data_IF_596231882981
#
_entry.id   IF_596231882981
#
_cell.length_a   1.000
_cell.length_b   1.000
_cell.length_c   1.000
_cell.angle_alpha   90.00
_cell.angle_beta   90.00
_cell.angle_gamma   90.00
#
_symmetry.space_group_name_H-M   'P 1'
#
loop_
_entity.id
_entity.type
_entity.pdbx_description
1 polymer ?
#
# COMPACT_ATOMS: atom_id res chain seq x y z
N UNK A 1 -11.80 16.45 19.04
CA UNK A 1 -10.51 16.17 18.21
C UNK A 1 -10.55 14.55 17.63
N UNK A 2 -10.52 14.70 16.27
CA UNK A 2 -10.56 12.98 15.99
C UNK A 2 -9.45 12.85 15.96
N UNK A 3 -8.82 11.66 16.19
CA UNK A 3 -7.60 11.05 16.04
C UNK A 3 -7.23 10.68 14.52
N UNK A 4 -6.33 11.18 14.02
CA UNK A 4 -5.86 10.68 12.41
C UNK A 4 -5.57 9.03 12.32
N UNK A 5 -5.71 8.37 11.76
CA UNK A 5 -5.59 7.17 11.21
C UNK A 5 -4.10 7.17 10.94
N UNK A 6 -3.37 8.22 10.56
CA UNK A 6 -2.21 7.55 10.07
C UNK A 6 -1.37 8.18 10.78
N UNK A 7 0.28 8.04 10.82
CA UNK A 7 1.34 8.74 11.72
C UNK A 7 1.92 9.13 10.40
N UNK A 8 2.79 9.68 10.76
CA UNK A 8 3.55 10.22 10.01
C UNK A 8 5.33 9.98 10.57
N UNK A 9 6.08 9.44 9.87
CA UNK A 9 7.35 9.24 11.29
C UNK A 9 8.17 9.41 9.51
N UNK A 10 9.24 10.13 9.60
CA UNK A 10 10.08 10.62 8.96
C UNK A 10 9.73 10.42 7.23
N UNK A 11 8.13 11.49 7.58
CA UNK A 11 7.91 11.91 6.14
C UNK A 11 7.00 10.28 5.58
N UNK A 12 7.35 9.53 6.41
CA UNK A 12 6.59 8.66 5.68
C UNK A 12 5.02 8.11 6.36
N UNK A 13 3.68 8.52 5.54
CA UNK A 13 2.61 8.25 6.35
C UNK A 13 2.37 6.16 6.61
N UNK A 14 2.13 6.22 7.81
CA UNK A 14 1.74 5.07 8.17
C UNK A 14 0.50 4.45 8.94
N UNK A 15 -0.28 3.73 8.74
CA UNK A 15 -1.20 3.13 9.23
C UNK A 15 -1.33 2.85 10.75
N UNK A 16 -1.92 4.02 11.51
CA UNK A 16 -1.48 4.30 12.96
C UNK A 16 -1.48 2.02 13.61
N UNK A 17 -0.63 1.96 14.62
CA UNK A 17 -0.84 1.32 15.45
C UNK A 17 0.10 -0.21 14.38
N UNK A 18 0.13 0.47 13.08
CA UNK A 18 0.92 -0.82 12.17
C UNK A 18 1.73 -0.66 11.52
N UNK A 19 2.65 -1.54 11.11
CA UNK A 19 3.85 -1.14 10.14
C UNK A 19 4.02 -1.02 9.01
N UNK A 20 2.60 -0.89 8.52
CA UNK A 20 2.04 -0.74 6.95
C UNK A 20 1.85 0.53 6.57
N UNK A 21 3.10 0.70 5.51
CA UNK A 21 2.60 2.28 4.97
C UNK A 21 1.64 2.39 3.84
N UNK A 22 0.74 3.65 3.46
CA UNK A 22 -0.05 4.03 2.86
C UNK A 22 0.39 3.54 1.66
N UNK A 23 1.39 3.97 0.83
CA UNK A 23 1.72 3.57 -0.15
C UNK A 23 2.02 1.84 -0.38
N UNK A 24 2.16 0.84 0.89
CA UNK A 24 1.64 -0.43 0.49
C UNK A 24 0.52 -0.96 0.29
N UNK A 25 -0.44 -0.19 0.51
CA UNK A 25 -1.57 -0.25 0.18
C UNK A 25 -1.96 -0.18 -1.11
N UNK A 26 -1.42 1.10 -1.47
CA UNK A 26 -1.45 1.60 -2.92
C UNK A 26 -0.94 0.82 -3.76
N UNK A 27 0.17 0.16 -2.97
CA UNK A 27 0.87 -0.90 -4.69
C UNK A 27 0.44 -2.25 -4.58
N UNK A 28 -0.21 -3.17 -3.38
CA UNK A 28 -1.32 -3.94 -3.18
C UNK A 28 -2.35 -3.72 -4.25
N UNK A 29 -2.57 -2.49 -4.42
CA UNK A 29 -3.90 -2.21 -5.23
C UNK A 29 -3.66 -1.68 -6.57
N UNK A 30 -2.41 -1.04 -6.79
CA UNK A 30 -2.07 -0.67 -8.29
C UNK A 30 -0.95 -1.91 -8.86
N UNK A 31 -0.35 -2.78 -8.31
CA UNK A 31 0.84 -3.34 -8.63
C UNK A 31 -0.19 -5.04 -8.17
N UNK A 32 -0.41 -4.76 -7.57
CA UNK A 32 -1.25 -6.71 -7.24
C UNK A 32 -2.75 -6.71 -7.96
N UNK A 33 -3.37 -5.12 -8.51
CA UNK A 33 -4.42 -4.98 -8.97
C UNK A 33 -5.70 -5.95 -8.04
N UNK A 34 -5.48 -5.83 -6.85
CA UNK A 34 -6.77 -5.99 -6.35
C UNK A 34 -7.70 -5.19 -5.53
N UNK A 35 -8.88 -5.10 -5.10
CA UNK A 35 -9.70 -4.91 -4.28
C UNK A 35 -9.31 -4.17 -3.10
N UNK A 36 -9.86 -3.12 -2.35
CA UNK A 36 -9.62 -3.10 -1.23
C UNK A 36 -9.61 -4.44 0.11
N UNK A 37 -11.17 -4.90 -0.44
CA UNK A 37 -11.42 -6.47 0.03
C UNK A 37 -10.60 -7.22 0.00
N UNK A 38 -10.16 -7.55 -0.77
CA UNK A 38 -9.02 -8.51 -1.23
C UNK A 38 -7.85 -8.19 -0.34
N UNK A 39 -7.23 -6.98 -0.66
CA UNK A 39 -5.94 -6.70 -0.39
C UNK A 39 -6.17 -6.69 1.90
N UNK A 40 -7.29 -6.90 2.28
CA UNK A 40 -8.18 -7.53 3.78
C UNK A 40 -7.89 -8.84 3.95
N UNK A 41 -8.42 -9.82 2.71
CA UNK A 41 -8.34 -10.74 2.92
C UNK A 41 -7.07 -11.43 2.67
N UNK A 42 -6.31 -11.45 1.44
CA UNK A 42 -5.46 -11.72 1.26
C UNK A 42 -3.69 -11.08 1.88
N UNK A 43 -3.72 -9.81 1.59
CA UNK A 43 -2.52 -9.01 1.88
C UNK A 43 -2.13 -8.63 3.70
N UNK A 44 -3.11 -8.13 3.83
CA UNK A 44 -2.95 -7.13 5.44
C UNK A 44 -4.05 -7.54 6.02
N UNK A 45 -4.02 -8.51 6.64
CA UNK A 45 -5.13 -9.24 7.44
C UNK A 45 -5.65 -8.88 8.59
N UNK A 46 -4.21 -8.20 8.96
CA UNK A 46 -4.49 -7.07 10.39
C UNK A 46 -5.41 -5.68 10.36
N UNK A 47 -5.79 -5.33 9.03
CA UNK A 47 -6.11 -4.20 8.82
C UNK A 47 -8.06 -4.19 8.43
N UNK A 48 -8.37 -3.18 8.81
CA UNK A 48 -9.83 -3.23 8.93
C UNK A 48 -9.89 -2.98 7.01
N UNK A 49 -11.11 -3.11 6.88
CA UNK A 49 -11.46 -2.37 5.42
C UNK A 49 -11.60 -0.80 5.22
N UNK A 50 -12.16 -0.37 6.74
CA UNK A 50 -12.24 1.19 6.88
C UNK A 50 -10.58 1.78 6.65
N UNK A 51 -9.56 0.82 7.34
CA UNK A 51 -8.59 1.47 7.51
C UNK A 51 -7.83 1.58 5.91
N UNK A 52 -7.93 0.29 5.53
CA UNK A 52 -7.53 0.49 3.83
C UNK A 52 -7.96 1.16 2.99
N UNK A 53 -9.28 1.46 3.43
CA UNK A 53 -10.04 2.72 2.58
C UNK A 53 -9.97 3.86 2.85
N UNK A 54 -9.01 4.14 4.32
CA UNK A 54 -8.92 5.31 4.57
C UNK A 54 -6.88 5.83 3.91
N UNK A 55 -6.68 4.77 3.98
CA UNK A 55 -5.49 4.73 3.28
C UNK A 55 -5.06 5.32 1.98
N UNK A 56 -6.13 4.96 0.92
CA UNK A 56 -6.42 4.99 -0.45
C UNK A 56 -7.12 6.84 -0.61
N UNK A 57 -7.92 6.78 0.33
CA UNK A 57 -8.60 8.48 0.43
C UNK A 57 -7.36 9.30 0.56
N UNK A 58 -6.55 8.59 1.65
CA UNK A 58 -5.00 9.66 2.15
C UNK A 58 -4.38 9.99 0.98
N UNK A 59 -4.22 8.41 -0.32
CA UNK A 59 -3.56 8.52 -1.17
C UNK A 59 -3.92 9.95 -2.25
N UNK A 60 -5.22 9.82 -2.23
CA UNK A 60 -5.82 10.65 -3.31
C UNK A 60 -5.11 11.84 -3.18
N UNK A 61 -5.17 12.20 -1.83
CA UNK A 61 -5.41 14.30 -1.13
C UNK A 61 -3.70 14.54 -1.47
N UNK A 62 -2.80 12.97 -1.25
CA UNK A 62 -1.40 13.27 -1.43
C UNK A 62 -0.59 12.58 -2.59
N UNK A 63 -0.91 12.22 -3.64
CA UNK A 63 -0.49 11.52 -4.59
C UNK A 63 0.55 12.21 -4.83
N UNK A 64 1.02 13.45 -5.34
CA UNK A 64 1.97 13.34 -5.76
C UNK A 64 3.39 13.19 -4.57
N UNK A 65 2.80 13.12 -3.62
CA UNK A 65 3.95 13.19 -2.53
C UNK A 65 4.62 11.46 -2.83
N UNK A 66 3.20 10.76 -2.81
CA UNK A 66 3.53 9.50 -2.58
C UNK A 66 4.13 8.93 -3.59
N UNK A 67 3.49 9.28 -4.83
CA UNK A 67 3.99 8.94 -6.12
C UNK A 67 5.19 9.37 -6.21
N UNK A 68 5.96 10.24 -5.97
CA UNK A 68 7.02 10.89 -5.96
C UNK A 68 7.86 9.91 -5.34
N UNK A 69 7.69 9.81 -4.24
CA UNK A 69 8.22 8.84 -3.12
C UNK A 69 8.47 7.29 -3.49
N UNK A 70 7.62 6.81 -3.76
CA UNK A 70 7.43 5.73 -4.59
C UNK A 70 8.49 5.62 -5.81
N UNK A 71 8.35 6.52 -6.64
CA UNK A 71 9.41 6.49 -7.70
C UNK A 71 10.56 6.35 -7.76
N UNK A 72 11.10 7.62 -6.19
CA UNK A 72 12.25 8.06 -5.80
C UNK A 72 12.88 6.41 -4.92
N UNK A 73 12.15 5.54 -4.53
CA UNK A 73 12.68 4.35 -4.60
C UNK A 73 12.48 2.97 -5.43
N UNK A 74 13.51 2.97 -5.90
CA UNK A 74 13.67 2.14 -7.63
C UNK A 74 13.06 1.00 -7.04
N UNK A 75 13.64 0.17 -5.43
CA UNK A 75 13.87 -0.73 -5.45
C UNK A 75 12.36 -1.31 -4.87
N UNK A 76 11.53 0.01 -4.44
CA UNK A 76 10.47 -0.47 -3.88
C UNK A 76 9.32 -1.40 -4.22
N UNK A 77 9.16 -1.64 -5.73
CA UNK A 77 8.35 -2.43 -6.48
C UNK A 77 9.02 -4.04 -6.09
N UNK A 78 10.51 -3.77 -6.32
CA UNK A 78 11.17 -5.06 -6.11
C UNK A 78 10.61 -6.18 -4.35
N UNK A 79 11.02 -4.89 -3.70
CA UNK A 79 11.25 -5.09 -2.02
C UNK A 79 9.48 -5.85 -1.86
N UNK A 80 8.52 -4.95 -2.47
CA UNK A 80 7.08 -5.20 -2.27
C UNK A 80 6.75 -6.76 -2.74
N UNK A 81 7.40 -6.87 -3.79
CA UNK A 81 7.09 -8.36 -4.65
C UNK A 81 7.48 -8.99 -4.08
N UNK A 82 8.81 -9.13 -3.39
CA UNK A 82 9.66 -9.68 -2.70
C UNK A 82 9.06 -10.65 -1.34
N UNK A 83 8.08 -9.70 -0.98
CA UNK A 83 7.45 -9.89 0.35
C UNK A 83 6.21 -10.14 -0.02
N UNK A 84 5.56 -10.29 -1.22
CA UNK A 84 4.25 -10.56 -1.29
C UNK A 84 4.20 -11.56 -2.52
N UNK A 85 5.04 -12.52 -2.09
CA UNK A 85 5.27 -13.28 -4.02
C UNK A 85 3.99 -13.88 -4.54
N UNK A 86 3.10 -14.01 -3.76
CA UNK A 86 1.80 -14.66 -4.37
C UNK A 86 1.18 -13.36 -5.18
N UNK A 87 1.46 -11.77 -4.88
CA UNK A 87 1.24 -11.19 -5.65
C UNK A 87 1.48 -10.93 -7.48
N UNK A 88 3.12 -11.40 -7.27
CA UNK A 88 4.26 -10.97 -7.97
C UNK A 88 3.54 -11.89 -9.59
N UNK A 89 3.38 -13.08 -9.30
CA UNK A 89 2.51 -13.85 -10.27
C UNK A 89 1.45 -13.12 -10.75
N UNK A 90 0.76 -11.90 -10.24
CA UNK A 90 -0.28 -11.64 -10.77
C UNK A 90 -0.29 -10.28 -11.92
N UNK A 91 1.64 -10.12 -11.21
CA UNK A 91 1.53 -8.57 -12.16
C UNK A 91 2.94 -9.37 -13.18
N UNK A 92 3.41 -10.29 -13.32
CA UNK A 92 4.25 -10.93 -14.21
C UNK A 92 3.80 -11.25 -15.31
N UNK A 93 4.26 -10.33 -16.55
CA UNK A 93 3.74 -10.55 -17.76
C UNK A 93 3.29 -11.75 -17.60
N UNK A 94 2.47 -11.73 -18.70
CA UNK A 94 2.62 -13.45 -19.30
C UNK A 94 3.76 -13.62 -19.98
N UNK A 95 4.50 -14.05 -19.59
CA UNK A 95 5.74 -14.06 -20.37
C UNK A 95 5.87 -15.23 -20.57
N UNK A 96 5.71 -15.76 -21.24
CA UNK A 96 5.61 -16.51 -21.33
C UNK A 96 6.53 -17.05 -21.65
#
# INVERSE_FOLDING_TARGET
MAKSAFSVVGGEPRIDGHRIRVRDVVAARDLGGLTPEEIVASVYPELTLAQVYAALVYYEDHRDEIDQAMQNEAQFVEQFLKDHPQLARDVRPAKS
#
